data_IF_220545683066
#
_entry.id   IF_220545683066
#
_cell.length_a   1.000
_cell.length_b   1.000
_cell.length_c   1.000
_cell.angle_alpha   90.00
_cell.angle_beta   90.00
_cell.angle_gamma   90.00
#
_symmetry.space_group_name_H-M   'P 1'
#
loop_
_entity.id
_entity.type
_entity.pdbx_description
1 polymer ?
#
# COMPACT_ATOMS: atom_id res chain seq x y z
N UNK A 1 6.49 27.60 10.78
CA UNK A 1 5.39 26.71 10.58
C UNK A 1 5.93 24.99 10.45
N UNK A 2 5.63 24.17 11.13
CA UNK A 2 5.80 23.31 11.04
C UNK A 2 4.16 22.23 9.78
N UNK A 3 4.39 21.96 8.89
CA UNK A 3 4.03 21.20 8.27
C UNK A 3 3.51 19.89 8.80
N UNK A 4 2.88 19.88 9.72
CA UNK A 4 2.12 18.24 9.72
C UNK A 4 2.24 17.52 9.14
N UNK A 5 2.99 15.94 8.49
CA UNK A 5 3.31 14.99 8.02
C UNK A 5 2.16 14.04 8.38
N UNK A 6 1.38 14.06 7.71
CA UNK A 6 0.23 13.38 7.92
C UNK A 6 0.56 11.79 6.78
N UNK A 7 1.23 11.19 7.56
CA UNK A 7 1.81 9.59 6.87
C UNK A 7 0.70 8.88 5.86
N UNK A 8 -0.41 9.03 6.60
CA UNK A 8 -1.62 8.16 6.45
C UNK A 8 -2.51 9.09 5.10
N UNK A 9 -2.69 10.29 5.10
CA UNK A 9 -2.90 10.96 3.45
C UNK A 9 -1.75 10.33 2.22
N UNK A 10 -0.64 9.59 2.54
CA UNK A 10 0.25 9.80 1.66
C UNK A 10 -0.02 7.87 1.38
N UNK A 11 0.03 6.96 2.03
CA UNK A 11 -0.58 5.75 1.81
C UNK A 11 -1.86 5.78 1.19
N UNK A 12 -2.56 6.19 1.37
CA UNK A 12 -4.28 6.08 0.65
C UNK A 12 -4.00 7.03 -1.04
N UNK A 13 -3.27 7.81 -0.91
CA UNK A 13 -2.91 8.56 -2.66
C UNK A 13 -2.44 6.82 -3.21
N UNK A 14 -1.15 6.62 -2.39
CA UNK A 14 -0.61 5.43 -3.52
C UNK A 14 -1.66 3.84 -3.27
N UNK A 15 -2.36 4.09 -2.30
CA UNK A 15 -3.15 2.71 -2.69
C UNK A 15 -4.72 2.86 -3.85
N UNK A 16 -5.09 4.24 -3.87
CA UNK A 16 -6.21 4.66 -4.00
C UNK A 16 -6.52 4.05 -6.14
N UNK A 17 -5.31 4.18 -6.73
CA UNK A 17 -5.22 3.41 -8.27
C UNK A 17 -5.52 1.66 -7.73
N UNK A 18 -5.60 1.31 -6.93
CA UNK A 18 -5.72 -0.42 -7.21
C UNK A 18 -6.69 -1.06 -6.31
N UNK A 19 -8.42 -0.42 -6.54
CA UNK A 19 -9.40 -0.76 -5.76
C UNK A 19 -9.70 -2.16 -5.18
N UNK A 20 -9.67 -2.85 -4.35
CA UNK A 20 -9.80 -3.90 -3.89
C UNK A 20 -9.04 -4.89 -3.97
N UNK A 21 -7.74 -4.07 -4.35
CA UNK A 21 -6.22 -5.03 -4.12
C UNK A 21 -5.56 -5.32 -3.49
N UNK A 22 -4.99 -6.11 -3.31
CA UNK A 22 -3.65 -6.28 -2.17
C UNK A 22 -2.60 -5.44 -2.88
N UNK A 23 -1.92 -4.46 -2.55
CA UNK A 23 -0.83 -3.69 -2.61
C UNK A 23 0.29 -3.56 -1.81
N UNK A 24 1.17 -4.03 -2.47
CA UNK A 24 2.66 -3.71 -1.72
C UNK A 24 3.49 -2.48 -1.59
N UNK A 25 4.11 -1.89 -0.89
CA UNK A 25 5.05 -0.71 -0.62
C UNK A 25 6.23 -1.03 -0.31
N UNK A 26 7.27 -0.31 -1.02
CA UNK A 26 8.17 -0.26 -0.40
C UNK A 26 8.92 0.06 1.01
N UNK A 27 9.70 -0.69 1.81
CA UNK A 27 10.05 -0.41 2.94
C UNK A 27 9.71 0.63 3.83
N UNK A 28 10.50 1.85 2.83
CA UNK A 28 9.14 3.46 3.15
C UNK A 28 8.46 4.17 2.89
N UNK A 29 7.91 3.16 2.38
CA UNK A 29 6.29 3.76 1.69
C UNK A 29 6.22 4.39 0.94
N UNK A 30 6.80 4.85 0.21
CA UNK A 30 6.85 6.22 -0.70
C UNK A 30 6.51 5.25 -1.92
N UNK A 31 6.53 4.25 -2.25
CA UNK A 31 5.97 3.93 -3.77
C UNK A 31 5.40 2.24 -3.44
N UNK A 32 4.61 2.10 -4.63
CA UNK A 32 3.84 0.92 -4.72
C UNK A 32 4.97 -0.21 -5.76
N UNK A 33 5.11 -1.04 -4.90
CA UNK A 33 6.34 -2.18 -5.71
C UNK A 33 5.51 -3.61 -5.99
N UNK A 34 4.10 -4.06 -6.25
CA UNK A 34 3.30 -4.78 -6.05
C UNK A 34 2.06 -4.63 -6.15
N UNK A 35 0.98 -5.16 -7.02
CA UNK A 35 -0.20 -5.12 -6.67
C UNK A 35 -1.29 -6.60 -7.43
N UNK A 36 -2.06 -6.92 -6.70
CA UNK A 36 -2.59 -8.24 -7.56
C UNK A 36 -4.43 -8.20 -6.57
N UNK A 37 -5.23 -8.43 -7.13
CA UNK A 37 -6.19 -9.41 -6.34
C UNK A 37 -5.58 -10.42 -5.45
N UNK A 38 -4.73 -11.36 -5.58
CA UNK A 38 -4.01 -12.46 -4.53
C UNK A 38 -3.18 -11.74 -3.72
N UNK A 39 -3.39 -12.22 -2.53
CA UNK A 39 -2.12 -11.50 -1.52
C UNK A 39 -0.78 -11.70 -1.96
N UNK A 40 -0.51 -13.34 -2.31
CA UNK A 40 0.61 -14.15 -2.44
C UNK A 40 1.17 -13.01 -3.43
N UNK A 41 0.36 -12.74 -5.21
CA UNK A 41 1.18 -12.54 -6.46
C UNK A 41 1.53 -11.09 -5.98
N UNK A 42 0.92 -9.83 -5.00
CA UNK A 42 1.35 -8.55 -4.75
C UNK A 42 2.49 -8.81 -3.75
N UNK A 43 3.14 -9.76 -3.18
CA UNK A 43 4.04 -10.37 -2.17
C UNK A 43 5.04 -10.63 -3.38
N UNK A 44 5.43 -11.18 -3.67
CA UNK A 44 6.41 -12.01 -5.00
C UNK A 44 6.69 -11.03 -5.67
N UNK A 45 5.89 -9.61 -6.02
CA UNK A 45 5.96 -8.71 -7.15
C UNK A 45 7.17 -8.07 -5.90
N UNK A 46 7.25 -7.65 -5.24
CA UNK A 46 7.67 -7.19 -4.37
C UNK A 46 9.14 -7.61 -3.95
N UNK A 47 9.02 -9.09 -3.74
CA UNK A 47 10.65 -9.96 -3.66
C UNK A 47 11.34 -9.80 -4.76
N UNK A 48 10.73 -9.98 -5.81
CA UNK A 48 11.01 -10.13 -7.45
C UNK A 48 11.86 -8.89 -7.69
N UNK A 49 11.59 -7.99 -7.10
CA UNK A 49 12.42 -6.64 -7.35
C UNK A 49 13.30 -6.58 -6.05
N UNK A 50 13.31 -7.33 -5.22
CA UNK A 50 14.60 -6.80 -4.37
C UNK A 50 14.40 -6.79 -2.77
N UNK A 51 13.02 -6.18 -2.85
CA UNK A 51 12.31 -5.52 -1.57
C UNK A 51 12.29 -6.82 -0.35
N UNK A 52 12.96 -6.57 0.54
CA UNK A 52 13.08 -7.27 1.64
C UNK A 52 11.84 -7.15 2.94
N UNK A 53 11.53 -6.35 2.78
CA UNK A 53 10.49 -6.27 3.82
C UNK A 53 9.39 -4.95 3.23
N UNK A 54 8.45 -5.87 2.58
CA UNK A 54 7.62 -4.92 1.80
C UNK A 54 6.33 -4.81 2.63
N UNK A 55 5.64 -3.37 2.79
CA UNK A 55 4.71 -3.17 3.36
C UNK A 55 3.10 -3.65 2.27
N UNK A 56 2.47 -4.63 2.98
CA UNK A 56 1.33 -5.31 2.38
C UNK A 56 0.49 -4.46 3.68
N UNK A 57 -0.25 -4.02 2.02
CA UNK A 57 -2.03 -3.13 2.74
C UNK A 57 -2.93 -3.91 1.62
N UNK A 58 -4.33 -4.14 1.99
CA UNK A 58 -5.67 -4.13 1.09
C UNK A 58 -6.14 -2.73 0.99
N UNK A 59 -6.43 -2.76 -0.72
CA UNK A 59 -6.78 -1.44 -0.98
C UNK A 59 -7.85 -1.38 -0.75
N UNK A 60 -8.98 -0.79 -0.28
CA UNK A 60 -10.54 -0.32 -0.32
C UNK A 60 -10.97 -0.37 -1.52
N UNK A 61 -12.25 -1.40 -1.65
CA UNK A 61 -13.00 -1.41 -2.64
C UNK A 61 -13.86 -0.59 -3.79
N UNK A 62 -13.78 0.52 -2.40
CA UNK A 62 -14.27 1.68 -2.52
C UNK A 62 -15.77 2.12 -1.73
N UNK A 63 -15.77 1.19 -0.72
CA UNK A 63 -16.52 1.81 0.55
C UNK A 63 -14.96 1.65 2.01
N UNK A 64 -15.15 3.02 2.14
CA UNK A 64 -14.18 2.87 2.64
C UNK A 64 -14.49 2.50 4.13
N UNK A 65 -14.55 2.00 4.93
CA UNK A 65 -14.47 1.84 6.40
C UNK A 65 -13.31 1.99 6.93
N UNK A 66 -12.66 2.70 7.23
CA UNK A 66 -11.31 2.78 7.99
C UNK A 66 -11.24 2.82 9.18
N UNK A 67 -11.10 2.11 9.76
CA UNK A 67 -11.10 1.85 11.52
C UNK A 67 -9.94 2.01 12.05
N UNK A 68 -9.59 3.05 12.51
CA UNK A 68 -8.30 3.25 13.30
C UNK A 68 -7.81 3.51 14.65
N UNK A 69 -7.29 2.37 15.37
CA UNK A 69 -7.39 2.14 16.73
C UNK A 69 -5.84 3.08 17.27
#
# INVERSE_FOLDING_TARGET
>A
MSKFFNPLADVGQLIEPFPGQWVTLSSDKKKVVGHSKRMQTALNQAYNKGVENPFLIKSPDGNIAAFIY
#
